data_IF_479266356567
#
_entry.id   IF_479266356567
#
_cell.length_a   1.000
_cell.length_b   1.000
_cell.length_c   1.000
_cell.angle_alpha   90.00
_cell.angle_beta   90.00
_cell.angle_gamma   90.00
#
_symmetry.space_group_name_H-M   'P 1'
#
loop_
_entity.id
_entity.type
_entity.pdbx_description
1 polymer ?
#
# COMPACT_ATOMS: atom_id res chain seq x y z
N UNK A 1 38.06 -15.09 -6.92
CA UNK A 1 39.22 -16.12 -6.94
C UNK A 1 39.69 -16.96 -5.39
N UNK A 2 39.81 -16.07 -4.72
CA UNK A 2 40.57 -16.97 -3.56
C UNK A 2 39.33 -17.73 -2.23
N UNK A 3 38.03 -16.91 -2.42
CA UNK A 3 37.53 -17.61 -1.33
C UNK A 3 37.40 -19.28 -1.94
N UNK A 4 36.70 -19.59 -3.74
CA UNK A 4 36.57 -20.52 -4.38
C UNK A 4 37.63 -21.73 -4.35
N UNK A 5 38.52 -21.13 -4.02
CA UNK A 5 39.77 -21.85 -4.50
C UNK A 5 40.55 -22.48 -3.48
N UNK A 6 39.96 -21.49 -1.87
CA UNK A 6 40.12 -21.79 -0.67
C UNK A 6 38.42 -23.17 -0.25
N UNK A 7 37.16 -22.96 -1.33
CA UNK A 7 36.45 -23.77 -0.89
C UNK A 7 36.77 -25.26 -1.52
N UNK A 8 37.25 -25.43 -2.17
CA UNK A 8 37.54 -26.40 -2.94
C UNK A 8 38.35 -27.54 -2.44
N UNK A 9 39.77 -26.98 -1.80
CA UNK A 9 40.28 -27.33 -1.06
C UNK A 9 39.82 -27.45 0.25
N UNK A 10 39.03 -26.99 0.94
CA UNK A 10 38.57 -27.53 1.91
C UNK A 10 37.42 -28.78 2.18
N UNK A 11 37.18 -29.55 0.66
CA UNK A 11 36.48 -30.53 0.69
C UNK A 11 35.26 -30.69 0.82
N UNK A 12 34.34 -29.38 0.52
CA UNK A 12 33.59 -29.14 0.29
C UNK A 12 32.63 -29.87 -0.47
N UNK A 13 31.35 -30.27 -0.24
CA UNK A 13 30.16 -31.42 -0.96
C UNK A 13 30.01 -30.95 -2.25
N UNK A 14 29.98 -31.50 -3.39
CA UNK A 14 29.44 -31.68 -4.48
C UNK A 14 28.35 -30.33 -4.84
N UNK A 15 27.50 -30.71 -4.13
CA UNK A 15 26.14 -29.85 -4.05
C UNK A 15 26.07 -28.20 -3.55
N UNK A 16 27.71 -28.00 -2.47
CA UNK A 16 27.90 -26.71 -2.20
C UNK A 16 28.75 -26.23 -3.20
N UNK A 17 29.42 -26.17 -3.66
CA UNK A 17 30.20 -26.25 -5.12
C UNK A 17 29.33 -25.73 -6.03
N UNK A 18 28.72 -26.47 -6.64
CA UNK A 18 27.09 -26.62 -7.41
C UNK A 18 26.36 -24.86 -6.72
N UNK A 19 25.73 -25.37 -5.94
CA UNK A 19 25.36 -23.69 -5.22
C UNK A 19 26.25 -22.77 -5.25
N UNK A 20 27.40 -22.18 -4.96
CA UNK A 20 27.87 -21.62 -5.30
C UNK A 20 28.06 -20.99 -6.89
N UNK A 21 28.70 -21.69 -7.34
CA UNK A 21 28.85 -21.61 -9.08
C UNK A 21 27.30 -21.40 -9.83
N UNK A 22 26.28 -21.93 -9.07
CA UNK A 22 24.71 -21.52 -9.40
C UNK A 22 24.77 -19.82 -9.35
N UNK A 23 25.55 -19.41 -7.97
CA UNK A 23 25.11 -18.25 -7.62
C UNK A 23 26.02 -16.67 -8.31
N UNK A 24 27.34 -17.88 -8.81
CA UNK A 24 28.04 -16.77 -9.61
C UNK A 24 27.48 -16.33 -11.01
N UNK A 25 26.60 -17.58 -11.66
CA UNK A 25 26.21 -17.44 -12.62
C UNK A 25 24.89 -17.11 -12.57
N UNK A 26 24.14 -16.66 -12.12
CA UNK A 26 22.39 -15.88 -11.78
C UNK A 26 22.67 -14.78 -11.36
N UNK A 27 23.92 -14.28 -10.43
CA UNK A 27 24.72 -13.33 -10.30
C UNK A 27 25.62 -12.37 -10.27
N UNK A 28 26.07 -12.21 -11.68
CA UNK A 28 27.45 -12.47 -12.39
C UNK A 28 27.40 -10.73 -12.27
N UNK A 29 28.87 -10.79 -11.47
CA UNK A 29 29.01 -9.00 -11.06
C UNK A 29 30.09 -8.80 -12.32
N UNK A 30 30.69 -9.93 -13.11
CA UNK A 30 32.17 -10.15 -13.85
C UNK A 30 31.79 -10.78 -14.94
N UNK A 31 32.75 -10.89 -15.73
CA UNK A 31 32.83 -12.17 -16.94
C UNK A 31 33.45 -13.09 -16.71
N UNK A 32 34.02 -13.58 -15.37
CA UNK A 32 35.09 -13.97 -15.33
C UNK A 32 34.22 -14.95 -14.06
N UNK A 33 33.38 -14.62 -13.51
CA UNK A 33 32.07 -15.42 -12.89
C UNK A 33 31.24 -16.15 -13.96
N UNK A 34 31.09 -15.66 -15.16
CA UNK A 34 30.20 -16.42 -16.09
C UNK A 34 31.27 -17.32 -16.63
N UNK A 35 32.40 -17.03 -16.78
CA UNK A 35 33.38 -18.27 -17.38
C UNK A 35 33.65 -19.47 -16.83
N UNK A 36 33.37 -19.10 -15.30
CA UNK A 36 33.71 -20.15 -14.32
C UNK A 36 32.61 -21.08 -14.32
N UNK A 37 31.69 -20.56 -14.00
CA UNK A 37 30.55 -20.98 -13.89
C UNK A 37 30.02 -22.24 -15.96
N UNK A 38 30.27 -21.81 -16.68
CA UNK A 38 30.49 -22.34 -18.05
C UNK A 38 31.11 -23.38 -18.44
N UNK A 39 32.60 -23.61 -17.89
CA UNK A 39 33.59 -24.32 -17.41
C UNK A 39 33.64 -25.29 -16.39
N UNK A 40 32.39 -25.09 -15.50
CA UNK A 40 32.22 -25.88 -14.45
C UNK A 40 30.41 -26.79 -14.97
N UNK A 41 30.41 -26.28 -16.71
CA UNK A 41 29.17 -27.31 -17.15
C UNK A 41 27.86 -26.65 -17.14
N UNK A 42 28.09 -25.57 -16.33
CA UNK A 42 26.40 -24.42 -16.99
C UNK A 42 26.71 -24.18 -18.50
N UNK A 43 25.08 -24.58 -19.09
CA UNK A 43 24.61 -23.78 -20.31
C UNK A 43 24.35 -22.44 -19.83
N UNK A 44 24.70 -21.91 -21.08
CA UNK A 44 24.61 -20.23 -21.44
C UNK A 44 23.11 -20.24 -21.03
N UNK A 45 22.26 -20.90 -21.07
CA UNK A 45 20.78 -20.70 -21.20
C UNK A 45 20.31 -21.47 -20.29
N UNK A 46 20.66 -21.88 -18.88
CA UNK A 46 20.30 -22.49 -18.03
C UNK A 46 19.28 -21.54 -17.26
N UNK A 47 18.61 -21.95 -16.65
CA UNK A 47 17.93 -21.25 -15.74
C UNK A 47 17.92 -21.79 -14.14
N UNK A 48 17.14 -21.01 -13.40
CA UNK A 48 17.44 -20.93 -12.05
C UNK A 48 16.17 -21.65 -11.57
N UNK A 49 15.88 -22.17 -10.22
CA UNK A 49 14.51 -22.35 -9.55
C UNK A 49 13.12 -21.59 -10.14
N UNK A 50 13.57 -20.29 -9.83
CA UNK A 50 12.32 -19.77 -10.33
C UNK A 50 12.06 -19.05 -12.24
N UNK A 51 13.08 -20.28 -13.20
CA UNK A 51 12.96 -20.27 -14.14
C UNK A 51 13.92 -19.10 -14.87
N UNK A 52 14.31 -18.13 -14.16
CA UNK A 52 15.46 -16.94 -14.91
C UNK A 52 16.30 -17.52 -15.59
N UNK A 53 16.90 -16.81 -16.05
CA UNK A 53 18.73 -17.00 -16.66
C UNK A 53 19.36 -16.45 -16.33
N UNK A 54 20.46 -16.17 -16.72
CA UNK A 54 21.44 -15.36 -16.03
C UNK A 54 21.15 -13.68 -16.63
N UNK A 55 20.66 -13.69 -17.31
CA UNK A 55 20.39 -11.90 -17.88
C UNK A 55 19.71 -10.96 -16.52
N UNK A 56 18.62 -12.09 -16.13
CA UNK A 56 18.13 -11.53 -14.97
C UNK A 56 18.63 -10.86 -14.02
N UNK A 57 19.61 -11.36 -13.49
CA UNK A 57 20.53 -11.22 -12.20
C UNK A 57 21.57 -10.45 -12.85
N UNK A 58 22.05 -10.24 -13.87
CA UNK A 58 23.49 -9.33 -14.20
C UNK A 58 23.55 -8.01 -13.69
N UNK A 59 24.46 -7.47 -13.04
CA UNK A 59 25.12 -6.82 -12.34
C UNK A 59 25.60 -5.71 -12.94
N UNK A 60 26.72 -5.94 -14.38
CA UNK A 60 27.87 -4.97 -15.00
C UNK A 60 27.19 -5.00 -16.35
N UNK A 61 27.52 -4.23 -17.21
CA UNK A 61 27.97 -3.74 -18.85
C UNK A 61 28.29 -4.84 -19.19
N UNK A 62 29.85 -5.53 -18.95
CA UNK A 62 30.67 -6.34 -19.25
C UNK A 62 30.14 -7.55 -18.86
N UNK A 63 29.37 -8.08 -17.79
CA UNK A 63 28.91 -9.07 -17.70
C UNK A 63 27.63 -9.89 -18.97
N UNK A 64 26.91 -8.42 -19.12
CA UNK A 64 25.80 -8.38 -20.18
C UNK A 64 26.63 -8.59 -21.45
N UNK A 65 27.68 -7.90 -21.69
CA UNK A 65 28.17 -8.00 -23.32
C UNK A 65 29.05 -9.84 -23.42
N UNK A 66 29.40 -10.50 -21.96
CA UNK A 66 29.45 -11.38 -22.07
C UNK A 66 28.86 -12.39 -22.20
N UNK A 67 27.36 -12.51 -22.15
CA UNK A 67 26.50 -13.31 -22.08
C UNK A 67 25.80 -13.23 -23.57
N UNK A 68 26.11 -11.86 -24.08
CA UNK A 68 25.21 -11.40 -25.59
C UNK A 68 26.43 -12.42 -26.50
N UNK A 69 27.51 -12.00 -26.37
CA UNK A 69 28.50 -13.00 -26.89
C UNK A 69 28.11 -14.27 -27.17
N UNK A 70 28.00 -15.19 -25.76
CA UNK A 70 27.98 -16.53 -25.65
C UNK A 70 26.05 -16.97 -25.89
N UNK A 71 25.24 -16.26 -27.32
CA UNK A 71 24.43 -16.40 -26.93
C UNK A 71 23.08 -16.84 -26.63
N UNK A 72 23.70 -16.40 -25.14
CA UNK A 72 22.18 -16.08 -24.36
C UNK A 72 21.01 -15.90 -24.83
N UNK A 73 19.64 -16.71 -24.36
CA UNK A 73 18.41 -16.09 -24.73
C UNK A 73 17.82 -14.43 -24.37
N UNK A 74 17.87 -13.91 -24.88
CA UNK A 74 17.26 -12.57 -24.41
C UNK A 74 16.50 -12.24 -23.93
N UNK A 75 15.34 -12.83 -25.13
CA UNK A 75 13.88 -12.59 -24.62
C UNK A 75 13.21 -14.00 -23.51
N UNK A 76 14.09 -14.56 -23.04
CA UNK A 76 13.46 -15.99 -21.97
C UNK A 76 12.67 -15.02 -21.05
N UNK A 77 11.71 -15.93 -21.12
CA UNK A 77 10.53 -15.80 -19.87
C UNK A 77 10.61 -16.84 -18.90
N UNK A 78 10.73 -15.78 -17.70
CA UNK A 78 10.51 -16.93 -16.27
C UNK A 78 9.29 -17.52 -16.37
N UNK A 79 9.26 -18.24 -15.10
CA UNK A 79 8.12 -18.89 -14.52
C UNK A 79 7.24 -17.74 -14.24
N UNK A 80 6.90 -16.82 -13.59
CA UNK A 80 6.14 -15.75 -13.41
C UNK A 80 5.49 -14.87 -14.76
N UNK A 81 6.10 -15.43 -15.77
CA UNK A 81 5.93 -14.82 -17.20
C UNK A 81 6.30 -13.51 -17.44
N UNK A 82 7.59 -13.48 -16.28
CA UNK A 82 7.94 -12.03 -16.63
C UNK A 82 9.58 -11.76 -17.66
N UNK A 83 9.54 -11.08 -18.22
CA UNK A 83 11.26 -11.12 -19.31
C UNK A 83 12.17 -10.10 -18.11
N UNK A 84 13.28 -9.93 -18.19
CA UNK A 84 14.59 -9.52 -17.89
C UNK A 84 14.55 -7.96 -16.94
N UNK A 85 13.51 -6.81 -18.01
CA UNK A 85 13.48 -5.81 -17.10
C UNK A 85 12.28 -5.84 -16.01
N UNK A 86 12.00 -6.93 -15.79
CA UNK A 86 11.29 -6.91 -14.79
C UNK A 86 12.27 -6.89 -13.10
N UNK A 87 13.17 -7.36 -13.47
CA UNK A 87 14.39 -7.38 -12.27
C UNK A 87 15.85 -7.03 -12.61
N UNK A 88 15.91 -6.01 -13.65
CA UNK A 88 17.09 -4.97 -13.59
C UNK A 88 16.88 -3.62 -12.98
N UNK A 89 18.12 -3.58 -11.65
CA UNK A 89 17.79 -2.11 -10.86
C UNK A 89 18.73 -1.34 -11.47
N UNK A 90 19.63 -1.73 -12.56
CA UNK A 90 20.95 -0.83 -12.93
C UNK A 90 19.97 -0.17 -14.33
N UNK A 91 20.25 1.28 -13.82
CA UNK A 91 19.40 1.40 -15.09
C UNK A 91 20.23 1.70 -16.26
N UNK A 92 21.65 1.49 -16.67
CA UNK A 92 22.35 1.78 -17.70
C UNK A 92 22.20 0.09 -18.46
N UNK A 93 21.97 -0.50 -17.70
CA UNK A 93 21.48 -2.14 -18.48
C UNK A 93 19.89 -2.25 -18.72
N UNK A 94 19.26 -1.72 -17.92
CA UNK A 94 18.01 -1.83 -18.08
C UNK A 94 17.83 -1.10 -19.61
N UNK A 95 18.45 0.02 -19.72
CA UNK A 95 17.89 1.00 -21.12
C UNK A 95 19.32 -0.29 -22.32
N UNK A 96 19.95 -0.75 -21.73
CA UNK A 96 20.72 -1.49 -23.32
C UNK A 96 19.60 -2.47 -23.26
N UNK A 97 19.39 -3.53 -22.46
CA UNK A 97 18.31 -4.40 -22.55
C UNK A 97 17.06 -4.08 -23.51
N UNK A 98 16.21 -3.06 -23.15
CA UNK A 98 15.36 -1.56 -24.08
C UNK A 98 15.78 -1.95 -25.34
N UNK A 99 17.10 -1.26 -25.54
CA UNK A 99 17.66 -0.87 -27.21
C UNK A 99 18.13 -2.31 -27.72
N UNK A 100 18.08 -3.70 -26.99
CA UNK A 100 18.23 -5.13 -27.39
C UNK A 100 16.85 -5.34 -28.04
N UNK A 101 16.00 -4.46 -27.77
CA UNK A 101 14.62 -5.16 -28.07
C UNK A 101 13.48 -5.51 -27.12
N UNK A 102 14.08 -5.95 -26.04
CA UNK A 102 13.12 -6.12 -25.01
C UNK A 102 11.74 -5.57 -24.94
N UNK A 103 10.29 -6.55 -24.92
CA UNK A 103 9.54 -5.80 -24.73
C UNK A 103 8.90 -5.15 -23.72
N UNK A 104 8.87 -3.66 -23.23
CA UNK A 104 8.12 -3.38 -22.61
C UNK A 104 7.15 -3.46 -22.09
N UNK A 105 6.01 -3.80 -23.08
CA UNK A 105 4.70 -4.08 -23.22
C UNK A 105 4.27 -5.15 -22.62
N UNK A 106 5.51 -6.34 -22.60
CA UNK A 106 5.12 -7.57 -22.07
C UNK A 106 4.40 -7.93 -20.39
N UNK A 107 3.63 -8.29 -20.03
CA UNK A 107 2.37 -8.84 -19.12
C UNK A 107 3.25 -9.76 -18.53
N UNK A 108 3.39 -9.95 -17.15
CA UNK A 108 3.69 -11.26 -15.96
C UNK A 108 2.34 -11.70 -16.07
N UNK A 109 2.03 -12.97 -15.06
CA UNK A 109 1.14 -13.78 -14.68
C UNK A 109 -0.25 -13.11 -13.92
N UNK A 110 0.47 -11.78 -13.93
CA UNK A 110 -0.44 -10.70 -13.09
C UNK A 110 -1.23 -9.71 -13.70
N UNK A 111 -1.07 -9.49 -14.72
CA UNK A 111 -1.16 -8.75 -15.87
C UNK A 111 -0.39 -7.07 -15.83
N UNK A 112 1.01 -7.52 -14.78
CA UNK A 112 1.75 -6.18 -14.62
C UNK A 112 3.01 -6.34 -16.06
N UNK A 113 3.22 -4.91 -15.90
CA UNK A 113 4.53 -4.55 -16.76
C UNK A 113 5.78 -4.37 -16.26
N UNK A 114 6.77 -4.47 -16.83
CA UNK A 114 7.98 -4.03 -15.74
C UNK A 114 7.84 -2.97 -15.23
N UNK A 115 6.96 -1.78 -15.55
CA UNK A 115 6.93 -0.29 -14.56
C UNK A 115 5.98 -1.07 -13.43
N UNK A 116 5.89 -1.63 -12.80
CA UNK A 116 5.33 -2.45 -11.53
C UNK A 116 6.33 -2.75 -10.31
N UNK A 117 7.38 -3.22 -11.80
CA UNK A 117 8.81 -3.54 -10.93
C UNK A 117 9.62 -2.52 -10.42
N UNK A 118 9.55 -1.20 -10.85
CA UNK A 118 10.52 0.01 -10.71
C UNK A 118 9.53 0.77 -9.43
N UNK A 119 8.56 0.68 -8.95
CA UNK A 119 7.93 0.93 -7.71
C UNK A 119 8.49 1.82 -6.36
N UNK A 120 10.05 1.56 -6.34
CA UNK A 120 11.09 2.10 -5.40
C UNK A 120 12.53 2.34 -6.14
N UNK A 121 11.87 2.48 -7.47
CA UNK A 121 13.14 2.74 -8.18
C UNK A 121 13.24 3.85 -9.33
N UNK A 122 13.55 5.19 -8.62
CA UNK A 122 13.30 6.51 -9.95
C UNK A 122 13.74 6.22 -10.79
N UNK A 123 15.27 5.80 -11.07
CA UNK A 123 16.00 6.18 -12.11
C UNK A 123 15.66 4.93 -13.08
N UNK A 124 15.33 3.59 -12.76
CA UNK A 124 14.58 2.71 -13.32
C UNK A 124 13.37 2.98 -14.04
N UNK A 125 12.45 3.52 -12.92
CA UNK A 125 11.19 4.02 -13.59
C UNK A 125 11.35 5.35 -14.63
N UNK A 126 12.59 6.19 -14.63
CA UNK A 126 12.24 7.40 -15.09
C UNK A 126 13.04 6.72 -16.86
N UNK A 127 14.21 5.73 -17.08
CA UNK A 127 14.64 5.20 -17.70
C UNK A 127 13.46 4.02 -18.89
N UNK A 128 12.31 3.72 -18.23
CA UNK A 128 11.30 2.92 -19.11
C UNK A 128 10.23 3.66 -19.55
N UNK A 129 10.13 5.06 -18.76
CA UNK A 129 9.12 6.20 -19.14
C UNK A 129 9.59 6.66 -20.75
N UNK A 130 11.27 7.23 -20.40
CA UNK A 130 11.81 7.84 -21.31
C UNK A 130 11.80 6.71 -22.94
N UNK A 131 11.47 5.48 -22.36
CA UNK A 131 11.32 4.27 -23.43
C UNK A 131 9.81 4.16 -23.65
N UNK A 132 8.81 5.26 -23.53
CA UNK A 132 7.74 5.16 -24.21
C UNK A 132 6.81 4.15 -23.47
N UNK A 133 7.17 3.52 -21.93
CA UNK A 133 6.20 2.73 -21.57
C UNK A 133 5.12 3.47 -21.24
N UNK A 134 3.98 2.71 -20.80
CA UNK A 134 2.72 3.30 -20.51
C UNK A 134 2.91 3.38 -18.61
N UNK A 135 2.89 4.40 -18.53
CA UNK A 135 2.48 4.60 -16.80
C UNK A 135 1.13 4.44 -16.17
N UNK A 136 0.03 3.98 -17.52
CA UNK A 136 -1.24 3.86 -16.91
C UNK A 136 -1.42 2.53 -17.30
N UNK A 137 -0.52 1.93 -17.39
CA UNK A 137 -1.10 0.34 -17.11
C UNK A 137 -1.50 -0.41 -16.14
N UNK A 138 -2.84 -1.04 -16.09
CA UNK A 138 -3.23 -2.25 -15.17
C UNK A 138 -2.85 -3.38 -15.16
N UNK A 139 -2.77 -3.70 -13.54
CA UNK A 139 -2.56 -4.80 -13.61
C UNK A 139 -4.04 -5.90 -13.86
N UNK A 140 -4.28 -7.18 -13.60
CA UNK A 140 -5.57 -7.88 -13.79
C UNK A 140 -6.70 -7.66 -12.49
N UNK A 141 -6.21 -7.05 -11.37
CA UNK A 141 -6.82 -6.20 -10.51
C UNK A 141 -7.72 -4.94 -11.23
N UNK A 142 -7.20 -4.40 -12.07
CA UNK A 142 -7.49 -2.84 -12.28
C UNK A 142 -6.74 -2.02 -11.58
N UNK A 143 -5.12 -2.32 -11.19
CA UNK A 143 -4.79 -1.46 -10.52
C UNK A 143 -3.41 -0.52 -11.05
N UNK A 144 -3.73 0.73 -11.58
CA UNK A 144 -2.16 1.02 -11.79
C UNK A 144 -1.00 1.52 -10.81
N UNK A 145 0.39 1.77 -11.30
CA UNK A 145 1.61 1.83 -10.37
C UNK A 145 1.06 2.13 -8.94
N UNK A 146 0.40 2.93 -9.09
CA UNK A 146 0.34 3.61 -7.73
C UNK A 146 -0.77 2.80 -7.00
N UNK A 147 -0.58 1.92 -6.83
CA UNK A 147 -1.71 1.06 -5.60
C UNK A 147 -0.35 0.34 -4.70
N UNK A 148 1.17 0.17 -5.33
CA UNK A 148 2.14 -0.37 -4.65
C UNK A 148 2.57 0.40 -3.70
N UNK A 149 3.53 0.31 -2.88
CA UNK A 149 4.46 0.67 -1.60
C UNK A 149 5.27 1.55 -2.20
N UNK A 150 4.92 2.59 -2.64
CA UNK A 150 6.01 3.18 -3.47
C UNK A 150 7.11 4.26 -2.69
N UNK A 151 8.06 5.24 -3.23
CA UNK A 151 9.27 5.54 -2.76
C UNK A 151 8.67 7.20 -3.08
N UNK A 152 8.59 8.36 -2.30
CA UNK A 152 8.22 9.97 -2.78
C UNK A 152 8.63 10.20 -4.06
N UNK A 153 9.53 9.52 -4.21
CA UNK A 153 10.47 10.06 -5.54
C UNK A 153 9.25 9.09 -6.97
N UNK A 154 9.23 8.36 -6.64
CA UNK A 154 8.60 7.06 -7.51
C UNK A 154 7.13 7.94 -7.69
N UNK A 155 6.30 8.17 -6.38
CA UNK A 155 4.92 9.19 -6.68
C UNK A 155 4.79 10.23 -7.18
N UNK A 156 5.76 11.00 -7.46
CA UNK A 156 6.11 12.21 -7.98
C UNK A 156 6.37 12.12 -9.54
N UNK A 157 7.45 11.32 -9.83
CA UNK A 157 7.63 10.98 -10.67
C UNK A 157 5.74 10.33 -11.72
N UNK A 158 5.35 9.63 -11.63
CA UNK A 158 4.41 8.87 -11.96
C UNK A 158 2.81 9.84 -11.60
N UNK A 159 3.35 10.63 -11.03
CA UNK A 159 2.07 12.09 -10.75
C UNK A 159 2.80 12.95 -12.10
N UNK A 160 3.88 13.06 -12.17
CA UNK A 160 4.45 14.22 -13.20
C UNK A 160 4.19 13.59 -14.52
N UNK A 161 5.05 12.15 -14.79
CA UNK A 161 4.71 11.92 -16.27
C UNK A 161 3.05 11.63 -16.52
N UNK A 162 2.04 11.69 -15.76
CA UNK A 162 0.74 12.11 -16.46
C UNK A 162 0.14 10.43 -15.60
N UNK A 163 0.26 9.99 -14.70
CA UNK A 163 -0.47 8.18 -14.02
C UNK A 163 -1.38 8.96 -13.75
N UNK A 164 -2.44 8.32 -13.79
CA UNK A 164 -4.21 8.57 -13.45
C UNK A 164 -3.94 8.55 -12.42
N UNK A 165 -4.11 9.05 -11.21
CA UNK A 165 -4.35 9.25 -10.31
C UNK A 165 -5.87 9.34 -9.60
N UNK A 166 -6.63 9.59 -10.48
CA UNK A 166 -8.40 9.18 -10.58
C UNK A 166 -8.49 7.45 -10.65
N UNK A 167 -7.36 6.88 -10.78
CA UNK A 167 -7.95 5.30 -11.03
C UNK A 167 -9.09 4.80 -10.14
N UNK A 168 -9.56 4.06 -10.01
CA UNK A 168 -10.44 2.94 -9.31
C UNK A 168 -10.38 1.88 -9.44
N UNK A 169 -9.76 0.84 -8.86
CA UNK A 169 -9.63 -0.46 -9.31
C UNK A 169 -11.26 -1.48 -9.28
N UNK A 170 -10.52 -2.61 -9.08
CA UNK A 170 -11.79 -3.73 -8.98
C UNK A 170 -12.82 -3.60 -7.94
N UNK A 171 -12.19 -3.08 -6.54
CA UNK A 171 -12.76 -3.06 -5.39
C UNK A 171 -13.07 -1.67 -5.43
N UNK A 172 -13.08 -1.12 -5.85
CA UNK A 172 -14.02 0.58 -6.20
C UNK A 172 -13.12 1.29 -5.65
N UNK A 173 -11.88 1.39 -5.28
CA UNK A 173 -10.93 1.98 -4.01
C UNK A 173 -9.72 2.95 -5.33
N UNK A 174 -9.54 4.05 -5.48
CA UNK A 174 -8.22 4.58 -5.36
C UNK A 174 -7.14 4.45 -5.17
N UNK A 175 -6.03 5.14 -5.36
CA UNK A 175 -4.75 4.63 -4.47
C UNK A 175 -5.40 5.40 -3.13
N UNK A 176 -5.40 7.05 -2.85
CA UNK A 176 -5.31 7.41 -1.64
C UNK A 176 -6.33 7.22 -0.48
N UNK A 177 -7.35 6.36 -0.70
CA UNK A 177 -8.18 5.66 0.15
C UNK A 177 -7.03 4.28 1.41
N UNK A 178 -6.28 4.26 0.47
CA UNK A 178 -5.15 3.31 1.19
C UNK A 178 -3.97 3.19 1.51
N UNK A 179 -3.97 4.79 1.39
CA UNK A 179 -2.48 5.55 1.30
C UNK A 179 -2.16 6.20 2.77
N UNK A 180 -0.66 6.04 4.01
CA UNK A 180 -0.80 6.15 5.02
C UNK A 180 0.35 6.66 5.46
N UNK A 181 1.09 6.74 4.28
CA UNK A 181 2.37 7.35 4.56
C UNK A 181 2.41 8.67 4.59
N UNK A 182 2.94 9.43 5.62
CA UNK A 182 2.60 11.11 5.65
C UNK A 182 3.43 11.80 4.48
N UNK A 183 4.42 11.10 3.75
CA UNK A 183 5.74 11.31 3.08
C UNK A 183 4.84 11.65 1.53
N UNK A 184 4.13 10.83 1.63
CA UNK A 184 3.53 10.30 0.07
C UNK A 184 2.26 11.27 0.28
N UNK A 185 1.48 11.62 1.49
CA UNK A 185 0.31 12.25 2.06
C UNK A 185 0.78 13.67 1.24
N UNK A 186 1.96 14.71 1.57
CA UNK A 186 2.46 15.24 1.46
C UNK A 186 2.63 15.69 -0.07
N UNK A 187 2.96 15.09 -0.75
CA UNK A 187 3.24 14.94 -2.43
C UNK A 187 1.78 14.66 -2.61
N UNK A 188 0.72 14.17 -2.40
CA UNK A 188 -0.52 14.35 -2.80
C UNK A 188 -1.36 15.23 -2.78
N UNK A 189 -1.02 16.36 -1.16
CA UNK A 189 -1.67 17.43 -1.49
C UNK A 189 -0.86 18.62 -2.38
N UNK A 190 0.44 18.29 -2.52
CA UNK A 190 1.37 19.16 -3.46
C UNK A 190 0.58 19.57 -4.98
N UNK A 191 -0.30 17.91 -5.15
CA UNK A 191 -0.43 17.63 -6.64
C UNK A 191 -2.15 17.85 -6.75
N UNK A 192 -2.61 18.46 -5.47
CA UNK A 192 -3.98 18.01 -5.42
C UNK A 192 -5.16 18.58 -6.22
N UNK A 193 -4.61 19.48 -7.43
CA UNK A 193 -5.10 19.96 -8.74
C UNK A 193 -5.55 18.87 -9.60
N UNK A 194 -4.57 17.79 -9.45
CA UNK A 194 -5.03 16.46 -10.45
C UNK A 194 -5.87 15.59 -9.86
N UNK A 195 -6.37 15.22 -8.88
CA UNK A 195 -6.86 14.85 -8.29
C UNK A 195 -8.98 15.63 -8.37
N UNK A 196 -10.20 14.63 -8.80
CA UNK A 196 -11.72 14.66 -9.06
C UNK A 196 -11.74 15.05 -7.78
N UNK A 197 -12.51 15.88 -7.25
CA UNK A 197 -13.55 15.81 -6.16
C UNK A 197 -14.11 14.96 -5.75
N UNK A 198 -14.49 13.97 -5.14
CA UNK A 198 -15.31 12.45 -5.03
C UNK A 198 -15.52 12.84 -3.77
N UNK A 199 -16.51 11.52 -3.59
CA UNK A 199 -16.36 10.82 -2.28
C UNK A 199 -15.48 9.28 -2.15
N UNK A 200 -14.83 9.90 -0.96
CA UNK A 200 -13.62 8.79 -0.64
C UNK A 200 -14.19 7.84 0.41
N UNK A 201 -14.52 6.27 -0.04
CA UNK A 201 -15.02 5.46 0.90
C UNK A 201 -13.79 4.82 1.57
N UNK A 202 -13.74 4.89 2.66
CA UNK A 202 -12.60 5.06 3.66
C UNK A 202 -12.84 3.71 4.73
N UNK A 203 -11.76 2.59 5.06
CA UNK A 203 -12.71 1.37 5.73
C UNK A 203 -11.65 1.82 7.11
N UNK A 204 -10.26 2.23 7.36
CA UNK A 204 -9.32 2.47 7.92
C UNK A 204 -8.47 4.24 8.36
N UNK A 205 -8.17 4.10 9.60
CA UNK A 205 -7.17 5.21 9.95
C UNK A 205 -6.11 5.19 10.81
N UNK A 206 -5.20 6.47 10.75
CA UNK A 206 -4.21 6.27 11.57
C UNK A 206 -4.72 7.54 12.43
N UNK A 207 -3.35 7.94 13.20
CA UNK A 207 -2.84 9.49 13.13
C UNK A 207 -2.77 10.73 12.25
N UNK A 208 -2.49 9.57 11.35
CA UNK A 208 -1.35 10.72 10.40
C UNK A 208 -2.51 10.81 9.20
N UNK A 209 -3.50 9.40 8.91
CA UNK A 209 -4.05 9.20 7.75
C UNK A 209 -5.48 10.03 7.98
N UNK A 210 -5.46 9.90 9.53
CA UNK A 210 -7.17 11.57 9.47
C UNK A 210 -7.21 12.90 9.26
N UNK A 211 -5.47 13.28 10.07
CA UNK A 211 -5.14 14.74 9.52
C UNK A 211 -5.32 14.72 8.03
N UNK A 212 -4.68 13.49 7.38
CA UNK A 212 -4.65 13.29 5.79
C UNK A 212 -6.36 13.67 5.32
N UNK A 213 -6.93 12.81 5.51
CA UNK A 213 -8.35 12.42 5.27
C UNK A 213 -9.43 14.16 5.68
N UNK A 214 -8.66 14.85 6.63
CA UNK A 214 -9.45 16.21 7.15
C UNK A 214 -9.11 17.22 6.04
N UNK A 215 -7.59 17.38 5.82
CA UNK A 215 -7.31 18.02 4.94
C UNK A 215 -7.77 17.66 3.25
N UNK A 216 -7.80 17.04 3.21
CA UNK A 216 -8.52 16.43 2.14
C UNK A 216 -10.06 16.79 2.07
N UNK A 217 -10.68 17.02 3.13
CA UNK A 217 -11.78 17.51 3.15
C UNK A 217 -12.01 19.18 2.83
N UNK A 218 -11.21 19.79 3.65
CA UNK A 218 -10.78 20.93 3.34
C UNK A 218 -10.93 21.29 1.81
N UNK A 219 -10.38 20.57 0.78
CA UNK A 219 -10.02 20.59 -0.57
C UNK A 219 -11.08 20.12 -1.19
N UNK A 220 -12.65 19.64 -0.77
CA UNK A 220 -13.37 19.35 -0.72
C UNK A 220 -14.02 18.09 -1.33
N UNK A 221 -13.33 17.17 -1.09
CA UNK A 221 -13.82 15.73 -1.18
C UNK A 221 -14.39 15.20 -0.16
N UNK A 222 -15.62 14.86 -0.33
CA UNK A 222 -16.32 13.89 0.65
C UNK A 222 -15.96 12.58 1.57
N UNK A 223 -15.59 11.97 2.83
CA UNK A 223 -15.43 11.24 3.05
C UNK A 223 -16.60 10.45 3.67
N UNK A 224 -16.60 8.96 3.40
CA UNK A 224 -17.34 8.50 4.22
C UNK A 224 -16.80 6.82 4.31
N UNK A 225 -17.07 6.60 5.70
CA UNK A 225 -16.84 5.93 6.53
C UNK A 225 -17.16 4.36 6.16
N UNK A 226 -16.87 3.15 6.05
CA UNK A 226 -17.27 1.73 6.00
C UNK A 226 -18.05 1.93 7.72
N UNK A 227 -19.74 1.86 7.67
CA UNK A 227 -20.26 1.61 8.58
C UNK A 227 -20.36 0.22 9.56
N UNK A 228 -19.92 -1.01 8.87
CA UNK A 228 -20.15 -2.00 9.13
C UNK A 228 -18.42 -2.68 9.88
N UNK A 229 -17.95 -1.94 9.11
CA UNK A 229 -16.40 -2.11 10.05
C UNK A 229 -14.90 -1.07 9.45
N UNK A 230 -15.05 -0.06 10.70
CA UNK A 230 -13.76 0.74 10.26
C UNK A 230 -13.24 0.44 11.14
N UNK A 231 -11.26 0.51 10.69
CA UNK A 231 -10.20 0.09 11.76
C UNK A 231 -9.52 1.27 11.84
N UNK A 232 -9.17 1.35 13.39
CA UNK A 232 -8.45 2.88 14.09
C UNK A 232 -7.09 1.74 14.44
N UNK A 233 -6.33 1.96 13.65
CA UNK A 233 -4.76 1.59 13.87
C UNK A 233 -4.10 2.64 14.58
N UNK A 234 -4.24 2.49 15.82
CA UNK A 234 -3.26 3.89 16.72
C UNK A 234 -3.41 3.44 17.86
N UNK A 235 -2.95 4.10 19.17
CA UNK A 235 -2.34 4.04 20.35
C UNK A 235 -4.01 4.43 21.11
N UNK A 236 -4.28 3.67 22.18
CA UNK A 236 -5.44 4.19 22.78
C UNK A 236 -5.28 6.05 22.68
N UNK A 237 -4.49 5.99 23.34
CA UNK A 237 -4.20 7.91 23.82
C UNK A 237 -4.77 8.66 22.92
N UNK A 238 -5.12 7.71 21.37
CA UNK A 238 -5.02 9.04 20.01
C UNK A 238 -6.42 8.59 19.85
N UNK A 239 -7.20 7.66 20.46
CA UNK A 239 -8.66 7.55 19.90
C UNK A 239 -9.64 8.77 19.81
N UNK A 240 -9.52 9.36 21.14
CA UNK A 240 -10.47 10.90 21.21
C UNK A 240 -9.95 11.59 19.87
N UNK A 241 -8.68 11.88 19.61
CA UNK A 241 -8.59 13.23 18.73
C UNK A 241 -9.33 12.13 17.52
N UNK A 242 -8.47 11.11 17.06
CA UNK A 242 -9.12 10.41 15.87
C UNK A 242 -10.32 11.13 15.89
N UNK A 243 -11.42 10.05 16.79
CA UNK A 243 -12.56 10.15 16.39
C UNK A 243 -12.78 11.19 16.32
N UNK A 244 -12.55 12.34 17.24
CA UNK A 244 -13.03 14.01 17.21
C UNK A 244 -13.03 14.62 16.02
N UNK A 245 -11.90 14.27 14.99
CA UNK A 245 -11.19 14.59 13.57
C UNK A 245 -12.43 13.63 12.85
N UNK A 246 -12.77 12.89 12.75
CA UNK A 246 -13.39 12.00 11.74
C UNK A 246 -15.10 12.48 12.18
N UNK A 247 -15.07 13.06 13.07
CA UNK A 247 -16.39 13.52 13.33
C UNK A 247 -17.16 15.02 12.91
N UNK A 248 -15.30 15.80 12.83
CA UNK A 248 -15.80 16.83 12.07
C UNK A 248 -15.90 16.87 10.12
N UNK A 249 -15.42 15.85 10.06
CA UNK A 249 -15.24 15.59 8.49
C UNK A 249 -16.43 14.56 7.84
N UNK A 250 -17.31 13.60 8.33
CA UNK A 250 -18.01 12.50 8.27
C UNK A 250 -19.21 12.45 9.13
N UNK A 251 -20.17 12.09 8.57
CA UNK A 251 -21.14 11.26 10.02
C UNK A 251 -20.68 10.17 10.31
N UNK A 252 -20.80 9.91 11.81
CA UNK A 252 -20.26 8.47 12.06
C UNK A 252 -20.52 8.03 13.08
N UNK A 253 -21.43 8.50 13.63
CA UNK A 253 -22.70 7.79 14.60
C UNK A 253 -23.27 6.61 14.62
N UNK A 254 -23.36 6.12 13.32
CA UNK A 254 -23.80 4.76 13.32
C UNK A 254 -22.43 3.26 12.58
N UNK A 255 -21.30 4.29 12.96
CA UNK A 255 -20.44 3.30 12.57
C UNK A 255 -19.35 2.70 13.52
N UNK A 256 -19.15 1.14 13.08
CA UNK A 256 -18.58 -0.02 13.99
C UNK A 256 -17.43 0.19 14.08
N UNK A 257 -16.54 0.74 15.33
CA UNK A 257 -14.73 1.10 15.05
C UNK A 257 -14.10 -0.60 16.11
N UNK A 258 -13.28 -0.58 15.61
CA UNK A 258 -12.67 -2.07 15.57
C UNK A 258 -11.12 -1.45 15.79
N UNK A 259 -9.88 -1.68 16.53
CA UNK A 259 -8.39 -2.34 16.42
C UNK A 259 -7.90 -2.95 15.67
N UNK A 260 -6.84 -2.74 15.48
CA UNK A 260 -6.09 -4.05 14.64
C UNK A 260 -6.10 -5.29 14.73
N UNK A 261 -6.44 -5.77 15.96
CA UNK A 261 -6.75 -6.93 16.14
C UNK A 261 -8.16 -7.23 15.80
N UNK A 262 -9.27 -6.46 15.17
CA UNK A 262 -10.78 -6.81 14.79
C UNK A 262 -11.06 -7.04 16.20
N UNK A 263 -11.04 -6.29 17.47
CA UNK A 263 -11.81 -5.93 18.63
C UNK A 263 -12.40 -4.80 18.89
N UNK A 264 -13.55 -4.66 19.21
CA UNK A 264 -14.39 -3.16 19.26
C UNK A 264 -13.43 -2.32 19.74
N UNK A 265 -13.26 -1.06 19.25
CA UNK A 265 -12.62 -0.04 19.91
C UNK A 265 -12.60 0.61 21.76
N UNK A 266 -13.87 0.23 21.69
CA UNK A 266 -14.44 0.47 23.17
C UNK A 266 -14.27 -1.00 24.28
N UNK A 267 -13.47 -1.78 23.89
CA UNK A 267 -13.47 -2.84 24.73
C UNK A 267 -12.14 -3.19 25.18
N UNK A 268 -11.78 -3.62 26.23
CA UNK A 268 -10.31 -3.43 27.34
C UNK A 268 -10.26 -2.42 27.39
N UNK A 269 -10.58 -1.02 27.54
CA UNK A 269 -10.31 0.24 27.62
C UNK A 269 -10.61 0.97 29.09
N UNK A 270 -10.37 2.25 29.25
CA UNK A 270 -10.78 2.82 29.95
C UNK A 270 -11.57 3.47 29.81
N UNK A 271 -12.75 2.92 30.55
CA UNK A 271 -13.94 3.41 30.92
C UNK A 271 -14.21 4.85 30.55
N UNK A 272 -13.40 5.76 31.17
CA UNK A 272 -13.54 7.37 30.82
C UNK A 272 -13.49 7.53 29.10
N UNK A 273 -12.94 6.99 28.58
CA UNK A 273 -13.02 7.02 26.55
C UNK A 273 -14.17 6.60 26.49
N UNK A 274 -14.78 5.40 26.96
CA UNK A 274 -15.49 4.73 26.50
C UNK A 274 -17.64 5.94 26.83
N UNK A 275 -17.14 6.17 28.56
CA UNK A 275 -17.88 6.76 28.59
C UNK A 275 -18.20 8.45 27.77
N UNK A 276 -16.61 8.91 26.96
CA UNK A 276 -16.72 10.19 26.38
C UNK A 276 -17.59 9.87 25.24
N UNK A 277 -17.25 8.34 24.35
CA UNK A 277 -17.71 7.82 23.40
C UNK A 277 -19.21 8.06 23.35
N UNK A 278 -20.03 7.90 24.50
CA UNK A 278 -21.49 7.29 24.73
C UNK A 278 -21.77 8.92 24.88
N UNK A 279 -21.45 9.74 25.21
CA UNK A 279 -21.70 11.45 25.70
C UNK A 279 -21.76 12.09 24.27
N UNK A 280 -21.00 11.65 23.09
CA UNK A 280 -20.51 12.21 21.32
C UNK A 280 -20.98 11.08 20.98
N UNK A 281 -22.53 10.47 21.36
CA UNK A 281 -23.17 9.69 20.68
C UNK A 281 -22.81 8.22 19.54
N UNK A 282 -21.54 7.94 19.68
CA UNK A 282 -20.97 7.37 18.92
C UNK A 282 -21.42 6.02 19.43
N UNK A 283 -21.44 4.98 18.21
CA UNK A 283 -22.11 3.49 18.47
C UNK A 283 -21.55 2.65 19.46
N UNK A 284 -21.66 1.91 20.43
CA UNK A 284 -21.41 1.25 21.67
C UNK A 284 -22.36 -0.12 21.34
N UNK A 285 -21.70 -1.13 20.76
CA UNK A 285 -23.05 -2.16 20.94
C UNK A 285 -22.06 -3.24 21.76
N UNK A 286 -23.13 -3.18 22.87
CA UNK A 286 -23.02 -3.83 24.56
C UNK A 286 -22.87 -5.15 24.59
N UNK A 287 -23.76 -6.06 23.29
CA UNK A 287 -23.49 -7.41 22.78
C UNK A 287 -22.00 -7.78 22.75
N UNK A 288 -20.80 -6.90 21.80
CA UNK A 288 -19.72 -7.44 21.58
C UNK A 288 -18.69 -6.67 22.55
N UNK A 289 -18.96 -6.80 23.82
CA UNK A 289 -18.12 -6.62 25.54
C UNK A 289 -18.86 -7.76 26.07
N UNK A 290 -19.75 -8.20 26.63
CA UNK A 290 -20.28 -9.34 26.98
C UNK A 290 -19.05 -9.85 28.51
N UNK A 291 -18.13 -9.84 28.16
CA UNK A 291 -17.12 -10.81 28.70
C UNK A 291 -15.57 -9.56 29.45
N UNK A 292 -16.13 -8.04 28.74
CA UNK A 292 -15.10 -6.94 29.37
C UNK A 292 -15.59 -6.68 31.03
N UNK A 293 -14.39 -6.78 31.44
CA UNK A 293 -14.15 -6.73 33.25
C UNK A 293 -15.09 -4.69 33.45
N UNK A 294 -15.66 -4.20 32.55
CA UNK A 294 -16.42 -2.97 32.72
C UNK A 294 -17.52 -2.80 32.40
N UNK A 295 -17.73 -4.31 31.65
CA UNK A 295 -19.33 -4.02 31.19
C UNK A 295 -20.60 -3.74 31.96
N UNK A 296 -20.60 -4.55 32.92
CA UNK A 296 -21.70 -3.79 34.09
C UNK A 296 -22.00 -2.24 34.28
N UNK A 297 -20.53 -1.63 34.84
CA UNK A 297 -20.78 -0.01 34.30
C UNK A 297 -20.95 0.81 33.29
N UNK A 298 -20.26 0.18 32.27
CA UNK A 298 -20.80 0.95 30.84
C UNK A 298 -22.37 0.87 30.36
N UNK A 299 -23.02 -0.70 30.94
CA UNK A 299 -24.13 -0.58 30.59
C UNK A 299 -24.94 0.20 32.07
N UNK A 300 -24.85 0.73 32.88
CA UNK A 300 -25.50 1.84 33.64
C UNK A 300 -25.53 2.94 33.09
N UNK A 301 -24.10 3.32 32.78
CA UNK A 301 -23.99 4.33 32.60
C UNK A 301 -24.42 4.81 30.91
N UNK A 302 -24.54 4.36 30.24
CA UNK A 302 -25.38 4.30 29.11
C UNK A 302 -26.43 4.46 28.72
N UNK A 303 -27.30 3.48 29.98
CA UNK A 303 -28.90 3.59 30.57
C UNK A 303 -28.93 4.54 30.79
N UNK A 304 -28.17 5.19 31.84
CA UNK A 304 -28.60 6.31 32.78
C UNK A 304 -28.49 7.88 31.87
N UNK A 305 -27.56 7.43 31.03
CA UNK A 305 -27.01 8.83 30.06
C UNK A 305 -28.81 9.04 29.04
N UNK A 306 -28.66 7.76 28.37
CA UNK A 306 -30.28 7.58 27.64
C UNK A 306 -31.41 8.77 28.15
N UNK A 307 -31.83 8.17 29.58
CA UNK A 307 -32.98 8.46 30.35
C UNK A 307 -32.62 9.83 30.70
N UNK A 308 -31.91 10.55 31.01
CA UNK A 308 -30.99 11.64 30.72
C UNK A 308 -31.49 12.74 29.87
N UNK A 309 -31.08 12.32 28.41
CA UNK A 309 -31.39 12.55 27.44
C UNK A 309 -32.49 12.69 26.90
N UNK A 310 -33.51 11.77 27.04
CA UNK A 310 -34.75 11.81 26.75
C UNK A 310 -36.14 12.66 27.80
N UNK A 311 -35.55 12.42 29.29
CA UNK A 311 -35.77 13.91 29.92
C UNK A 311 -35.63 15.23 29.31
N UNK A 312 -34.36 15.36 28.91
CA UNK A 312 -34.02 16.73 29.11
C UNK A 312 -34.88 17.17 27.46
N UNK A 313 -34.87 16.22 26.23
CA UNK A 313 -35.56 16.18 25.12
C UNK A 313 -37.16 16.73 25.48
N UNK A 314 -37.84 16.12 26.23
CA UNK A 314 -39.35 16.37 26.69
C UNK A 314 -39.61 17.47 27.61
N UNK A 315 -38.64 18.03 28.13
CA UNK A 315 -38.56 19.16 28.87
C UNK A 315 -38.46 20.50 27.72
N UNK A 316 -37.47 20.37 26.78
CA UNK A 316 -37.08 20.92 26.03
C UNK A 316 -38.26 21.31 24.99
N UNK A 317 -38.89 20.27 24.60
CA UNK A 317 -40.71 20.12 23.82
C UNK A 317 -41.73 20.76 23.93
N UNK A 318 -41.45 20.56 25.92
CA UNK A 318 -42.65 20.86 26.31
C UNK A 318 -42.89 22.43 27.00
N UNK A 319 -41.70 22.84 27.02
CA UNK A 319 -41.09 24.68 26.87
C UNK A 319 -41.61 25.10 25.77
N UNK A 320 -41.24 24.66 24.27
CA UNK A 320 -41.50 25.36 23.05
C UNK A 320 -43.08 24.85 23.12
N UNK A 321 -43.78 24.13 23.29
CA UNK A 321 -45.50 24.09 23.35
C UNK A 321 -45.87 25.55 24.14
N UNK A 322 -45.12 25.52 25.66
CA UNK A 322 -45.71 26.31 26.47
C UNK A 322 -45.75 28.06 25.84
N UNK A 323 -44.67 28.17 24.61
CA UNK A 323 -44.32 29.34 24.23
C UNK A 323 -44.74 29.75 23.12
N UNK A 324 -45.87 28.42 22.65
CA UNK A 324 -46.28 29.05 21.37
C UNK A 324 -47.38 29.33 21.64
N UNK A 325 -48.41 28.38 22.61
CA UNK A 325 -49.64 28.82 23.46
C UNK A 325 -49.58 30.66 24.19
N UNK A 326 -48.43 31.33 24.80
CA UNK A 326 -48.17 32.05 25.50
C UNK A 326 -48.03 33.37 24.25
N UNK A 327 -47.34 33.30 22.82
CA UNK A 327 -46.99 33.94 21.98
C UNK A 327 -48.42 34.71 21.09
N UNK A 328 -49.13 33.71 21.22
CA UNK A 328 -50.61 34.12 20.28
C UNK A 328 -51.69 34.71 20.70
N UNK A 329 -51.02 36.33 21.45
CA UNK A 329 -52.04 37.40 22.07
C UNK A 329 -52.00 38.79 20.74
N UNK A 330 -52.51 38.82 19.84
CA UNK A 330 -52.74 40.05 19.11
C UNK A 330 -53.34 41.05 19.44
#
# INVERSE_FOLDING_TARGET
MDLLKYLSEKGLTERALDFVTSQLFFNAESPDNLKYALKAGYDINTVDSSGNNAIFGCRTLEALDFLLSNEVNIHHINKEGQNALFHQKNPEILKKLIELGLDTSHTDTKGCTCIFAHYRDPEGLQVLLNAGCDINHVDNKERNILFLPLSPEVLSIAIDSGCNVNHINHAGKGFIEEEYDDELHNIILCHINKFERRTLHVDFCNTNSVLFLYKLSEFGFKIELNKDHFVINSYISDYKDILSTLDCISDIQNVNFYNCNDIPLYKDIDKRIVEWMIRNNFLIDLTKISDDKNHEHILKYKTSYEQKEISRNLKHAAYKIAKVKNGGRL
#
